data_IF_909377630043
#
_entry.id   IF_909377630043
#
_cell.length_a   1.000
_cell.length_b   1.000
_cell.length_c   1.000
_cell.angle_alpha   90.00
_cell.angle_beta   90.00
_cell.angle_gamma   90.00
#
_symmetry.space_group_name_H-M   'P 1'
#
loop_
_entity.id
_entity.type
_entity.pdbx_description
1 polymer ?
#
# COMPACT_ATOMS: atom_id res chain seq x y z
N UNK A 1 -4.82 -4.77 4.55
CA UNK A 1 -4.21 -4.41 3.22
C UNK A 1 -5.64 -3.19 2.74
N UNK A 2 -7.14 -3.27 2.55
CA UNK A 2 -7.41 -2.11 1.81
C UNK A 2 -7.20 -0.88 2.79
N UNK A 3 -6.68 -0.54 3.98
CA UNK A 3 -6.35 0.39 4.27
C UNK A 3 -4.84 1.18 4.08
N UNK A 4 -3.90 0.26 3.29
CA UNK A 4 -2.63 0.51 2.46
C UNK A 4 -2.88 1.32 1.19
N UNK A 5 -4.10 0.88 0.56
CA UNK A 5 -4.32 1.48 -0.60
C UNK A 5 -5.29 2.88 -0.64
N UNK A 6 -6.13 2.65 0.80
CA UNK A 6 -7.34 3.99 0.72
C UNK A 6 -6.31 5.50 1.90
N UNK A 7 -4.88 4.71 1.79
CA UNK A 7 -4.23 5.63 2.34
C UNK A 7 -4.13 7.31 2.05
N UNK A 8 -4.04 8.68 2.78
CA UNK A 8 -4.17 9.42 2.24
C UNK A 8 -3.03 10.34 1.37
N UNK A 9 -1.76 9.70 1.49
CA UNK A 9 -0.27 9.82 0.73
C UNK A 9 0.44 8.49 0.91
N UNK A 10 1.90 8.29 0.79
CA UNK A 10 2.92 7.26 0.76
C UNK A 10 3.13 6.79 2.19
N UNK A 11 3.64 8.16 2.45
CA UNK A 11 3.98 8.22 4.22
C UNK A 11 2.53 7.10 4.84
N UNK A 12 1.64 7.58 5.08
CA UNK A 12 0.38 7.22 5.22
C UNK A 12 -0.21 5.46 5.10
N UNK A 13 0.57 4.95 3.88
CA UNK A 13 0.46 3.95 3.29
C UNK A 13 1.74 2.83 3.77
N UNK A 14 2.77 3.49 4.25
CA UNK A 14 3.84 2.51 5.15
C UNK A 14 3.50 2.49 6.04
N UNK A 15 2.74 3.33 6.52
CA UNK A 15 2.55 3.09 8.02
C UNK A 15 1.32 2.25 8.61
N UNK A 16 0.38 2.22 7.57
CA UNK A 16 -0.54 0.88 7.52
C UNK A 16 0.09 -0.85 7.21
N UNK A 17 1.23 -0.08 5.93
CA UNK A 17 1.60 -1.19 5.89
C UNK A 17 2.44 -2.30 6.94
N UNK A 18 3.21 -1.30 7.66
CA UNK A 18 3.81 -1.40 9.07
C UNK A 18 2.88 -2.63 10.18
N UNK A 19 2.09 -1.50 10.31
CA UNK A 19 0.83 -2.04 11.44
C UNK A 19 0.41 -3.37 10.85
N UNK A 20 -0.22 -3.81 9.36
CA UNK A 20 -0.26 -5.20 8.85
C UNK A 20 0.61 -6.17 9.02
N UNK A 21 1.94 -5.98 8.78
CA UNK A 21 2.93 -6.59 8.73
C UNK A 21 3.15 -7.13 10.50
N UNK A 22 3.39 -6.35 11.24
CA UNK A 22 3.27 -6.39 12.65
C UNK A 22 1.90 -7.71 13.26
N UNK A 23 1.12 -7.85 12.57
CA UNK A 23 -0.04 -8.76 13.07
C UNK A 23 0.28 -9.88 11.96
N UNK A 24 0.84 -9.71 10.84
CA UNK A 24 1.08 -10.91 9.71
C UNK A 24 1.57 -11.88 9.76
N UNK A 25 3.23 -10.95 10.31
CA UNK A 25 4.57 -11.59 9.48
C UNK A 25 4.60 -13.14 10.35
N UNK A 26 4.66 -13.31 12.03
CA UNK A 26 4.12 -14.34 12.19
C UNK A 26 3.51 -15.61 11.54
N UNK A 27 2.15 -15.28 11.07
CA UNK A 27 1.72 -16.02 10.10
C UNK A 27 1.77 -16.52 8.97
N UNK A 28 2.25 -15.57 8.27
CA UNK A 28 2.30 -15.27 6.73
C UNK A 28 3.77 -14.30 6.60
N UNK A 29 4.75 -14.96 6.98
CA UNK A 29 6.12 -14.11 6.29
C UNK A 29 6.20 -13.82 4.80
N UNK A 30 5.68 -14.90 4.26
CA UNK A 30 5.53 -14.98 2.54
C UNK A 30 4.88 -14.18 2.05
N UNK A 31 3.89 -13.65 2.18
CA UNK A 31 2.86 -12.84 2.36
C UNK A 31 3.06 -11.13 2.63
N UNK A 32 4.30 -10.99 3.48
CA UNK A 32 4.39 -9.17 3.62
C UNK A 32 5.75 -8.96 3.10
N UNK A 33 7.16 -9.90 2.88
CA UNK A 33 8.01 -9.52 1.91
C UNK A 33 7.71 -9.11 0.14
N UNK A 34 6.90 -9.46 -0.39
CA UNK A 34 6.20 -8.82 -1.96
C UNK A 34 5.53 -7.81 -1.48
N UNK A 35 5.21 -7.71 -0.35
CA UNK A 35 4.42 -6.06 -0.31
C UNK A 35 5.56 -4.63 -0.17
N UNK A 36 6.81 -5.29 1.15
CA UNK A 36 7.89 -4.27 1.58
C UNK A 36 8.55 -3.88 -0.27
N UNK A 37 8.98 -5.15 -0.95
CA UNK A 37 9.49 -5.52 -2.20
C UNK A 37 9.13 -4.35 -3.37
N UNK A 38 7.68 -4.35 -3.24
CA UNK A 38 7.08 -3.73 -4.57
C UNK A 38 6.35 -2.58 -4.04
N UNK A 39 6.34 -1.97 -2.68
CA UNK A 39 5.82 -0.91 -2.19
C UNK A 39 5.65 0.67 -3.10
N UNK A 40 6.87 0.84 -3.35
CA UNK A 40 7.13 1.96 -4.08
C UNK A 40 6.43 2.00 -5.60
N UNK A 41 6.16 1.07 -5.97
CA UNK A 41 5.31 0.57 -7.63
C UNK A 41 3.86 0.64 -6.82
N UNK A 42 3.79 0.23 -5.97
CA UNK A 42 1.92 0.09 -5.50
C UNK A 42 1.72 1.26 -4.50
N UNK A 43 2.81 2.38 -4.42
CA UNK A 43 2.25 3.66 -4.02
C UNK A 43 2.96 4.45 -4.87
N UNK A 44 3.15 4.68 -6.52
CA UNK A 44 3.31 5.44 -7.37
C UNK A 44 2.38 6.41 -7.85
N UNK A 45 0.95 5.50 -7.88
CA UNK A 45 0.00 5.98 -7.53
C UNK A 45 -0.56 7.65 -6.89
N UNK A 46 -0.09 7.81 -5.62
CA UNK A 46 -0.12 8.56 -5.31
C UNK A 46 0.47 9.53 -5.14
N UNK A 47 1.63 9.66 -6.31
CA UNK A 47 2.42 11.24 -7.06
C UNK A 47 1.51 11.53 -8.14
N UNK A 48 0.34 11.02 -8.55
CA UNK A 48 -0.60 11.38 -9.65
C UNK A 48 -1.18 12.26 -8.92
N UNK A 49 -1.83 13.73 -9.51
CA UNK A 49 -3.03 14.41 -8.93
C UNK A 49 -4.30 13.92 -9.21
N UNK A 50 -4.85 14.30 -7.80
CA UNK A 50 -6.06 13.79 -7.16
C UNK A 50 -7.05 12.89 -8.59
N UNK A 51 -7.50 13.71 -9.61
CA UNK A 51 -8.16 13.44 -10.36
C UNK A 51 -7.46 11.96 -11.40
N UNK A 52 -6.06 12.27 -11.37
CA UNK A 52 -5.74 10.82 -12.08
C UNK A 52 -5.42 9.69 -11.18
N UNK A 53 -5.42 9.68 -9.75
CA UNK A 53 -5.52 8.84 -8.84
C UNK A 53 -6.86 8.12 -8.67
N UNK A 54 -7.59 8.95 -8.83
CA UNK A 54 -9.21 8.33 -8.48
C UNK A 54 -9.08 7.05 -9.85
N UNK A 55 -9.03 7.77 -11.49
CA UNK A 55 -9.47 7.04 -12.24
C UNK A 55 -8.24 5.47 -12.41
N UNK A 56 -6.85 5.77 -11.55
CA UNK A 56 -6.54 4.14 -11.66
C UNK A 56 -6.84 3.39 -10.68
N UNK A 57 -6.62 3.71 -9.22
CA UNK A 57 -7.85 2.98 -8.18
C UNK A 57 -9.29 2.71 -8.04
N UNK A 58 -9.99 3.26 -9.48
CA UNK A 58 -11.19 1.98 -10.06
C UNK A 58 -10.78 0.83 -10.92
N UNK A 59 -9.64 1.58 -11.48
CA UNK A 59 -9.26 -0.03 -12.57
C UNK A 59 -8.22 -1.23 -11.97
N UNK A 60 -8.04 -1.15 -10.27
CA UNK A 60 -7.33 -1.81 -9.51
C UNK A 60 -8.17 -2.38 -8.59
#
# INVERSE_FOLDING_TARGET
MKKIYQANNQEFAMQNLDEFAKEWVQKYPSIIKPWYANFIELTTFFKYPYELSQAIYRQI
#
